data_IF_468293873890
#
_entry.id   IF_468293873890
#
_cell.length_a   1.000
_cell.length_b   1.000
_cell.length_c   1.000
_cell.angle_alpha   90.00
_cell.angle_beta   90.00
_cell.angle_gamma   90.00
#
_symmetry.space_group_name_H-M   'P 1'
#
loop_
_entity.id
_entity.type
_entity.pdbx_description
1 polymer ?
#
# COMPACT_ATOMS: atom_id res chain seq x y z
N UNK A 1 6.42 -4.62 26.69
CA UNK A 1 6.84 -3.20 27.42
C UNK A 1 5.78 -2.60 27.83
N UNK A 2 4.34 -2.61 26.45
CA UNK A 2 3.14 -1.67 27.02
C UNK A 2 2.55 -2.34 27.93
N UNK A 3 2.74 -3.50 28.03
CA UNK A 3 1.48 -4.73 28.83
C UNK A 3 2.07 -4.21 30.43
N UNK A 4 3.22 -3.79 30.18
CA UNK A 4 4.02 -3.61 32.30
C UNK A 4 3.62 -2.16 32.43
N UNK A 5 4.08 -1.11 31.35
CA UNK A 5 4.09 -0.04 31.66
C UNK A 5 3.69 0.87 30.48
N UNK A 6 2.58 0.99 30.30
CA UNK A 6 1.61 1.27 29.69
C UNK A 6 1.13 3.00 29.80
N UNK A 7 1.01 3.62 31.26
CA UNK A 7 1.08 4.64 31.37
C UNK A 7 2.28 5.80 31.16
N UNK A 8 3.54 5.02 31.50
CA UNK A 8 4.58 5.07 31.64
C UNK A 8 4.99 5.84 29.98
N UNK A 9 4.71 5.03 28.67
CA UNK A 9 4.87 5.15 27.62
C UNK A 9 3.57 5.78 27.04
N UNK A 10 2.31 5.40 27.44
CA UNK A 10 1.57 6.47 26.52
C UNK A 10 1.10 7.56 27.04
N UNK A 11 1.41 7.81 28.20
CA UNK A 11 0.85 8.71 29.60
C UNK A 11 -0.44 8.69 29.68
N UNK A 12 -0.43 8.90 31.38
CA UNK A 12 -1.39 8.99 31.81
C UNK A 12 -2.95 9.07 31.29
N UNK A 13 -3.09 10.35 30.99
CA UNK A 13 -4.34 10.28 30.09
C UNK A 13 -4.62 9.51 28.83
N UNK A 14 -3.69 9.74 28.28
CA UNK A 14 -3.91 8.62 26.32
C UNK A 14 -4.05 6.87 26.62
N UNK A 15 -3.25 6.55 28.14
CA UNK A 15 -3.77 5.14 28.53
C UNK A 15 -4.38 4.65 29.21
N UNK A 16 -5.84 5.54 29.57
CA UNK A 16 -6.98 5.39 29.91
C UNK A 16 -8.54 4.72 29.10
N UNK A 17 -7.61 5.31 27.61
CA UNK A 17 -8.68 5.37 26.64
C UNK A 17 -8.20 4.54 25.96
N UNK A 18 -6.79 3.85 25.54
CA UNK A 18 -6.01 3.46 24.60
C UNK A 18 -5.11 2.01 25.12
N UNK A 19 -5.24 1.38 24.47
CA UNK A 19 -4.03 0.27 25.16
C UNK A 19 -2.16 0.55 24.09
N UNK A 20 -2.54 1.06 23.33
CA UNK A 20 -1.46 1.18 21.90
C UNK A 20 -1.11 2.52 21.55
N UNK A 21 -0.25 2.68 20.91
CA UNK A 21 -0.22 4.38 20.38
C UNK A 21 -1.17 4.40 19.16
N UNK A 22 -1.44 2.96 18.56
CA UNK A 22 -2.41 3.00 17.34
C UNK A 22 -2.13 3.32 15.92
N UNK A 23 -0.67 3.59 15.92
CA UNK A 23 -0.02 3.85 15.15
C UNK A 23 1.31 3.81 14.80
N UNK A 24 2.23 3.79 13.53
CA UNK A 24 3.35 3.24 13.41
C UNK A 24 3.93 4.56 12.77
N UNK A 25 5.40 5.15 12.90
CA UNK A 25 5.97 6.16 12.65
C UNK A 25 7.38 5.32 12.50
N UNK A 26 7.43 5.52 11.34
CA UNK A 26 9.10 4.70 10.88
C UNK A 26 9.63 5.66 9.15
N UNK A 27 11.28 5.57 9.85
CA UNK A 27 12.14 6.06 8.79
C UNK A 27 12.70 4.85 7.76
N UNK A 28 12.74 5.02 6.79
CA UNK A 28 13.24 3.82 5.92
C UNK A 28 14.04 4.53 4.38
N UNK A 29 14.82 3.74 4.49
CA UNK A 29 16.26 4.45 3.18
C UNK A 29 16.40 2.67 2.52
N UNK A 30 15.45 2.19 1.43
CA UNK A 30 15.65 1.06 0.97
C UNK A 30 16.34 1.08 -0.78
N UNK A 31 17.54 0.47 -1.05
CA UNK A 31 18.12 0.17 -1.94
C UNK A 31 17.15 -0.16 -3.41
N UNK A 32 16.29 -0.74 -3.17
CA UNK A 32 15.89 -0.75 -4.09
C UNK A 32 14.02 -0.35 -4.46
N UNK A 33 12.86 -0.56 -5.47
CA UNK A 33 11.62 -0.16 -5.20
C UNK A 33 11.10 -0.97 -4.21
N UNK A 34 9.75 -0.30 -3.46
CA UNK A 34 8.84 -1.72 -2.73
C UNK A 34 7.90 -2.20 -3.66
N UNK A 35 8.17 -3.35 -3.95
CA UNK A 35 6.93 -4.00 -4.44
C UNK A 35 5.37 -2.96 -4.46
N UNK A 36 4.70 -3.17 -5.64
CA UNK A 36 3.26 -3.02 -6.12
C UNK A 36 2.32 -3.58 -5.23
N UNK A 37 1.64 -3.15 -4.07
CA UNK A 37 0.97 -3.74 -3.27
C UNK A 37 -0.50 -2.42 -2.59
N UNK A 38 -1.21 -3.25 -2.05
CA UNK A 38 -2.05 -2.42 -1.09
C UNK A 38 -2.25 -2.90 -0.05
N UNK A 39 -3.26 -1.75 0.72
CA UNK A 39 -3.79 -2.45 2.38
C UNK A 39 -5.09 -1.77 2.01
N UNK A 40 -5.81 -3.22 2.66
CA UNK A 40 -6.86 -3.36 2.57
C UNK A 40 -8.06 -2.28 3.58
N UNK A 41 -9.31 -1.85 2.78
CA UNK A 41 -9.89 -0.71 3.43
C UNK A 41 -11.05 -1.87 4.61
N UNK A 42 -10.97 -1.09 5.37
CA UNK A 42 -12.26 -1.63 6.91
C UNK A 42 -13.07 -2.78 6.75
N UNK A 43 -14.05 -2.86 5.58
CA UNK A 43 -14.77 -3.72 5.30
C UNK A 43 -14.10 -5.03 4.54
N UNK A 44 -12.94 -5.08 4.72
CA UNK A 44 -12.11 -6.07 3.84
C UNK A 44 -11.07 -7.08 5.16
N UNK A 45 -10.26 -5.19 5.74
CA UNK A 45 -9.62 -6.00 6.59
C UNK A 45 -9.97 -7.17 8.12
N UNK A 46 -11.88 -6.15 8.29
CA UNK A 46 -12.26 -6.79 9.20
C UNK A 46 -12.44 -8.41 9.13
N UNK A 47 -12.64 -8.83 7.61
CA UNK A 47 -12.85 -10.33 7.15
C UNK A 47 -11.74 -11.07 7.46
N UNK A 48 -10.46 -10.81 7.53
CA UNK A 48 -9.53 -11.40 8.30
C UNK A 48 -8.61 -11.36 9.88
N UNK A 49 -9.55 -10.60 10.54
CA UNK A 49 -9.71 -10.24 11.52
C UNK A 49 -8.73 -9.01 12.11
N UNK A 50 -8.08 -8.14 11.10
CA UNK A 50 -7.21 -6.79 11.22
C UNK A 50 -8.16 -5.52 10.71
N UNK A 51 -7.06 -4.66 11.37
CA UNK A 51 -7.85 -3.58 11.09
C UNK A 51 -7.43 -2.92 9.57
N UNK A 52 -7.79 -2.24 8.79
CA UNK A 52 -7.33 -1.19 7.78
C UNK A 52 -6.24 -0.81 7.85
N UNK A 53 -5.47 0.01 6.64
CA UNK A 53 -4.35 0.67 7.13
C UNK A 53 -4.13 1.85 5.88
N UNK A 54 -4.19 3.10 6.03
CA UNK A 54 -3.81 4.29 5.80
C UNK A 54 -2.55 5.10 5.62
N UNK A 55 -1.46 5.20 5.07
CA UNK A 55 -0.38 5.84 5.35
C UNK A 55 -0.40 6.84 4.39
N UNK A 56 0.73 8.00 5.11
CA UNK A 56 1.16 9.11 4.59
C UNK A 56 2.64 8.99 4.30
N UNK A 57 3.15 9.48 3.98
CA UNK A 57 4.58 9.79 3.03
C UNK A 57 4.82 11.27 3.37
N UNK A 58 6.25 11.16 3.73
CA UNK A 58 7.09 13.17 3.62
C UNK A 58 8.59 12.34 3.56
N UNK A 59 8.82 12.64 2.47
CA UNK A 59 10.03 12.66 1.54
C UNK A 59 10.91 13.70 2.82
N UNK A 60 12.41 13.05 2.49
CA UNK A 60 13.37 13.88 3.64
C UNK A 60 14.12 14.46 2.36
N UNK A 61 15.23 14.86 2.48
CA UNK A 61 16.14 15.91 1.99
C UNK A 61 16.80 14.95 1.01
N UNK A 62 17.17 14.13 1.31
CA UNK A 62 18.16 13.18 1.17
C UNK A 62 18.34 11.65 2.35
N UNK A 63 18.88 10.69 1.14
CA UNK A 63 18.54 9.88 -0.32
C UNK A 63 17.75 10.34 -1.18
N UNK A 64 17.57 10.71 -2.69
CA UNK A 64 16.66 10.16 -3.09
C UNK A 64 16.71 8.80 -3.78
N UNK A 65 17.79 8.07 -3.63
CA UNK A 65 18.32 6.59 -4.28
C UNK A 65 17.98 6.55 -5.83
N UNK A 66 18.09 5.41 -6.03
CA UNK A 66 18.30 4.70 -7.27
C UNK A 66 16.73 5.13 -8.32
N UNK A 67 15.17 4.65 -7.39
CA UNK A 67 13.86 5.08 -7.97
C UNK A 67 13.36 6.35 -6.94
N UNK A 68 13.79 7.50 -7.26
CA UNK A 68 12.99 8.46 -7.05
C UNK A 68 11.32 8.67 -7.26
N UNK A 69 11.15 7.99 -8.16
CA UNK A 69 9.65 8.09 -7.81
C UNK A 69 8.71 6.92 -7.27
N UNK A 70 7.40 7.35 -6.86
CA UNK A 70 6.68 6.12 -6.10
C UNK A 70 5.50 6.42 -7.23
N UNK A 71 5.20 5.18 -7.93
CA UNK A 71 3.69 4.65 -8.32
C UNK A 71 2.46 4.47 -7.30
N UNK A 72 1.70 5.25 -7.79
CA UNK A 72 0.38 5.54 -6.93
C UNK A 72 -1.08 5.50 -8.10
N UNK A 73 -2.01 4.12 -7.77
CA UNK A 73 -2.91 3.80 -8.61
C UNK A 73 -2.75 3.45 -9.87
N UNK A 74 -3.77 3.77 -10.91
CA UNK A 74 -3.32 2.71 -11.80
C UNK A 74 -4.22 3.99 -13.13
N UNK A 75 -3.79 3.45 -14.53
CA UNK A 75 -4.62 5.32 -15.51
C UNK A 75 -5.79 5.22 -15.40
N UNK A 76 -6.07 5.78 -14.96
CA UNK A 76 -7.95 6.39 -15.54
C UNK A 76 -8.39 5.96 -16.79
N UNK A 77 -8.11 5.81 -17.78
CA UNK A 77 -8.59 4.83 -18.81
C UNK A 77 -9.09 3.80 -18.72
N UNK A 78 -8.16 2.53 -17.90
CA UNK A 78 -8.01 1.04 -17.21
C UNK A 78 -9.66 1.08 -16.45
N UNK A 79 -9.84 1.96 -15.95
CA UNK A 79 -11.27 1.66 -15.15
C UNK A 79 -12.05 2.41 -15.61
N UNK A 80 -12.28 3.66 -16.66
CA UNK A 80 -12.97 4.22 -17.77
C UNK A 80 -13.49 3.37 -18.78
N UNK A 81 -12.92 2.43 -19.39
CA UNK A 81 -12.75 1.27 -20.29
C UNK A 81 -13.43 0.02 -19.28
N UNK A 82 -13.38 -0.53 -18.54
CA UNK A 82 -14.05 -1.57 -17.58
C UNK A 82 -12.94 -2.70 -18.12
N UNK A 83 -11.14 -2.24 -18.27
CA UNK A 83 -10.44 -3.34 -17.95
C UNK A 83 -9.37 -3.75 -17.40
N UNK A 84 -10.24 -3.38 -15.79
CA UNK A 84 -9.09 -3.81 -14.71
C UNK A 84 -9.43 -5.36 -14.79
N UNK A 85 -10.27 -6.19 -14.67
CA UNK A 85 -9.95 -7.72 -15.23
C UNK A 85 -8.88 -8.25 -15.89
N UNK A 86 -9.01 -7.70 -17.92
CA UNK A 86 -8.58 -7.64 -18.78
C UNK A 86 -7.26 -7.84 -18.49
N UNK A 87 -6.92 -6.57 -17.86
CA UNK A 87 -5.45 -6.13 -17.30
C UNK A 87 -4.42 -7.09 -16.41
N UNK A 88 -5.06 -6.62 -15.55
CA UNK A 88 -4.26 -7.43 -13.84
C UNK A 88 -4.48 -8.48 -13.71
N UNK A 89 -5.66 -9.24 -13.75
CA UNK A 89 -5.92 -10.96 -13.61
C UNK A 89 -4.53 -11.30 -14.40
N UNK A 90 -4.35 -11.21 -15.98
CA UNK A 90 -3.67 -12.49 -16.21
C UNK A 90 -1.85 -12.29 -15.85
N UNK A 91 -1.66 -10.89 -15.15
CA UNK A 91 -0.26 -10.87 -14.10
C UNK A 91 -0.71 -11.79 -12.87
N UNK A 92 -1.65 -11.55 -12.05
CA UNK A 92 -1.56 -12.14 -10.77
C UNK A 92 -1.72 -14.04 -11.14
N UNK A 93 -2.80 -14.82 -12.00
CA UNK A 93 -2.77 -15.70 -12.47
C UNK A 93 -1.56 -16.20 -12.48
N UNK A 94 -0.45 -15.76 -13.85
CA UNK A 94 1.15 -15.73 -14.43
C UNK A 94 2.19 -15.72 -13.23
N UNK A 95 1.85 -14.71 -12.17
CA UNK A 95 2.87 -14.31 -11.83
C UNK A 95 4.14 -14.34 -12.41
N UNK A 96 4.65 -13.61 -13.30
CA UNK A 96 5.86 -13.33 -13.73
C UNK A 96 5.70 -12.12 -13.97
N UNK A 97 7.14 -11.22 -14.17
CA UNK A 97 7.79 -10.08 -14.56
C UNK A 97 7.40 -8.68 -13.56
N UNK A 98 7.49 -7.53 -14.29
CA UNK A 98 7.75 -6.80 -13.35
C UNK A 98 6.61 -5.30 -13.95
N UNK A 99 6.11 -5.62 -15.29
CA UNK A 99 5.61 -5.42 -16.35
C UNK A 99 3.96 -4.64 -15.90
N UNK A 100 3.41 -4.89 -14.72
CA UNK A 100 2.72 -4.78 -13.97
C UNK A 100 2.61 -2.69 -13.41
N UNK A 101 3.37 -2.32 -13.51
CA UNK A 101 3.40 -0.98 -13.28
C UNK A 101 3.49 -0.12 -14.21
N UNK A 102 3.82 -0.81 -15.59
CA UNK A 102 3.12 0.28 -16.78
C UNK A 102 2.01 0.74 -16.83
N UNK A 103 1.25 0.41 -15.66
CA UNK A 103 -0.49 0.66 -15.57
C UNK A 103 -0.85 1.73 -14.63
N UNK A 104 0.28 1.90 -13.98
CA UNK A 104 0.53 2.87 -12.81
C UNK A 104 1.13 3.81 -13.25
N UNK A 105 0.37 5.46 -12.60
CA UNK A 105 0.78 6.59 -12.38
C UNK A 105 2.10 6.89 -11.43
N UNK A 106 3.44 7.31 -11.84
CA UNK A 106 4.40 7.65 -11.18
C UNK A 106 4.39 9.19 -11.01
N UNK A 107 4.80 9.67 -9.52
CA UNK A 107 5.00 10.66 -9.05
C UNK A 107 6.73 10.31 -8.26
N UNK A 108 7.36 12.33 -9.26
CA UNK A 108 8.11 12.04 -8.43
C UNK A 108 8.36 12.52 -6.77
N UNK A 109 9.24 11.97 -5.86
CA UNK A 109 9.54 12.04 -4.81
C UNK A 109 10.00 13.40 -4.43
N UNK A 110 9.72 14.62 -4.16
CA UNK A 110 10.54 15.44 -3.90
C UNK A 110 10.29 16.12 -2.38
N UNK A 111 11.72 16.08 -1.95
CA UNK A 111 11.93 16.35 -0.48
C UNK A 111 11.23 17.45 0.09
N UNK A 112 10.42 17.33 0.57
CA UNK A 112 9.70 18.37 1.79
C UNK A 112 8.47 18.15 1.43
N UNK A 113 8.27 17.54 0.78
CA UNK A 113 6.71 17.18 0.22
C UNK A 113 6.39 15.76 0.83
N UNK A 114 4.61 15.03 0.69
CA UNK A 114 4.87 13.75 0.60
C UNK A 114 2.98 13.36 0.08
N UNK A 115 2.78 12.53 0.40
CA UNK A 115 1.73 12.11 0.15
C UNK A 115 0.62 11.17 1.56
N UNK A 116 -0.53 11.84 1.27
CA UNK A 116 -1.76 10.74 1.84
C UNK A 116 -2.02 9.24 1.18
N UNK A 117 -2.24 8.24 1.60
CA UNK A 117 -2.08 7.05 0.74
C UNK A 117 -3.17 6.44 1.63
N UNK A 118 -4.91 6.55 1.22
CA UNK A 118 -5.88 5.92 1.43
C UNK A 118 -5.63 4.64 1.28
N UNK A 119 -6.46 3.82 2.23
CA UNK A 119 -6.43 2.19 1.93
C UNK A 119 -7.58 1.61 0.75
N UNK A 120 -6.97 1.00 0.22
CA UNK A 120 -7.00 0.38 -1.04
C UNK A 120 -6.59 1.01 -2.28
N UNK A 121 -5.26 1.62 -1.92
CA UNK A 121 -4.40 2.36 -3.24
C UNK A 121 -3.69 1.93 -3.39
N UNK A 122 -3.43 0.70 -4.63
CA UNK A 122 -2.29 0.64 -5.32
C UNK A 122 -1.02 1.63 -5.13
N UNK A 123 -0.21 0.59 -4.91
CA UNK A 123 1.17 1.43 -4.60
C UNK A 123 2.85 0.53 -4.55
N UNK A 124 3.69 1.39 -4.83
CA UNK A 124 4.91 1.40 -5.15
C UNK A 124 5.82 1.71 -4.57
N UNK A 125 6.30 1.81 -3.34
CA UNK A 125 7.56 3.20 -2.94
C UNK A 125 8.59 2.80 -3.64
N UNK A 126 9.26 4.66 -3.73
CA UNK A 126 10.71 4.15 -4.60
C UNK A 126 11.60 4.52 -3.56
N UNK A 127 12.95 4.75 -3.71
CA UNK A 127 13.88 4.75 -2.76
C UNK A 127 14.23 5.95 -1.84
N UNK A 128 13.53 7.33 -2.23
CA UNK A 128 13.31 8.24 -1.51
C UNK A 128 13.64 7.74 0.11
N UNK A 129 14.33 8.52 0.89
CA UNK A 129 14.49 8.55 2.14
C UNK A 129 13.05 9.25 2.80
N UNK A 130 11.74 8.57 3.22
CA UNK A 130 11.01 8.48 3.56
C UNK A 130 10.88 8.63 5.31
N UNK A 131 10.16 9.72 6.05
CA UNK A 131 9.56 9.62 7.28
C UNK A 131 7.71 8.94 6.60
N UNK A 132 7.54 7.75 6.58
CA UNK A 132 6.37 7.24 7.34
C UNK A 132 5.27 7.17 8.11
N UNK A 133 3.96 7.72 8.21
CA UNK A 133 3.44 7.58 9.60
C UNK A 133 2.29 6.50 8.62
N UNK A 134 1.67 5.48 9.42
CA UNK A 134 1.44 4.75 9.18
C UNK A 134 -0.36 4.05 10.46
N UNK A 135 -1.17 3.39 9.81
CA UNK A 135 -2.46 2.86 11.45
C UNK A 135 -1.46 1.18 11.64
N UNK A 136 -1.45 1.18 12.92
CA UNK A 136 -1.10 0.17 13.32
C UNK A 136 -1.68 -1.12 12.43
N UNK A 137 -1.57 -1.70 11.37
CA UNK A 137 -1.93 -2.83 10.64
C UNK A 137 -0.91 -3.46 9.80
N UNK A 138 -0.72 -4.95 9.32
CA UNK A 138 0.32 -5.84 8.77
C UNK A 138 -0.52 -5.73 7.65
N UNK A 139 -1.74 -5.56 7.38
CA UNK A 139 -2.66 -5.69 6.29
C UNK A 139 -2.57 -5.74 4.80
N UNK A 140 -2.27 -6.28 3.76
CA UNK A 140 -1.42 -6.13 2.69
C UNK A 140 -2.28 -7.26 1.27
N UNK A 141 -1.95 -6.75 0.51
CA UNK A 141 -1.90 -7.98 -0.82
C UNK A 141 -0.97 -7.18 -2.13
N UNK A 142 0.03 -8.10 -2.45
CA UNK A 142 1.20 -8.03 -2.95
C UNK A 142 1.05 -7.88 -4.30
N UNK A 143 0.91 -7.07 -5.17
CA UNK A 143 0.56 -7.45 -6.80
C UNK A 143 1.50 -7.61 -7.80
N UNK A 144 2.51 -7.51 -7.10
CA UNK A 144 3.75 -7.55 -8.16
C UNK A 144 4.69 -9.16 -7.93
N UNK A 145 4.86 -9.36 -9.02
CA UNK A 145 5.84 -11.15 -8.85
C UNK A 145 7.13 -10.79 -8.95
N UNK A 146 7.77 -9.83 -9.70
CA UNK A 146 9.34 -9.42 -9.52
C UNK A 146 9.34 -8.11 -9.00
N UNK A 147 10.68 -7.80 -8.46
CA UNK A 147 11.61 -6.78 -8.81
C UNK A 147 12.83 -6.76 -9.15
N UNK A 148 13.51 -5.98 -10.21
CA UNK A 148 14.87 -6.01 -10.28
C UNK A 148 15.78 -7.53 -10.30
N UNK A 149 14.99 -8.65 -10.93
CA UNK A 149 14.91 -10.02 -10.98
C UNK A 149 15.01 -10.88 -9.27
N UNK A 150 14.55 -9.79 -8.65
CA UNK A 150 14.51 -10.53 -6.90
C UNK A 150 12.80 -11.49 -7.65
N UNK A 151 12.40 -12.08 -7.18
CA UNK A 151 10.76 -13.20 -6.88
C UNK A 151 10.20 -12.90 -5.97
N UNK A 152 8.86 -12.60 -6.10
CA UNK A 152 8.35 -12.43 -4.80
C UNK A 152 7.45 -14.01 -4.64
N UNK A 153 7.35 -14.29 -3.46
CA UNK A 153 6.49 -15.37 -3.31
C UNK A 153 4.43 -14.64 -3.48
N UNK A 154 4.06 -15.72 -4.33
CA UNK A 154 2.82 -15.46 -4.50
C UNK A 154 1.99 -15.73 -3.32
N UNK A 155 2.03 -16.31 -2.27
CA UNK A 155 1.24 -16.34 -0.66
C UNK A 155 1.16 -15.13 -0.54
N UNK A 156 2.10 -13.93 -0.68
CA UNK A 156 1.55 -12.47 -0.30
C UNK A 156 0.87 -11.56 -1.12
N UNK A 157 0.46 -12.42 -2.31
CA UNK A 157 -1.00 -11.97 -2.97
C UNK A 157 -1.98 -12.11 -2.41
N UNK A 158 -2.48 -13.49 -1.60
CA UNK A 158 -3.55 -13.55 -0.57
C UNK A 158 -3.28 -14.06 1.11
N UNK A 159 -2.21 -13.59 0.95
CA UNK A 159 -1.97 -13.67 2.19
C UNK A 159 -3.28 -13.49 3.97
N UNK A 160 -3.56 -12.22 3.30
CA UNK A 160 -4.97 -11.16 3.86
C UNK A 160 -6.38 -11.51 2.60
N UNK A 161 -6.45 -12.74 2.90
CA UNK A 161 -8.16 -12.85 1.88
C UNK A 161 -8.20 -14.44 2.69
N UNK A 162 -10.25 -14.33 2.88
CA UNK A 162 -10.49 -14.96 3.51
C UNK A 162 -10.00 -15.86 2.82
N UNK A 163 -9.99 -16.97 3.53
CA UNK A 163 -10.18 -18.86 2.41
C UNK A 163 -11.23 -18.97 1.69
N UNK A 164 -12.33 -18.97 2.21
CA UNK A 164 -13.99 -18.85 1.03
C UNK A 164 -13.31 -17.96 -0.09
N UNK A 165 -13.59 -16.69 -0.06
CA UNK A 165 -13.02 -15.80 -1.19
C UNK A 165 -11.75 -16.08 -2.16
N UNK A 166 -10.80 -16.87 -1.57
CA UNK A 166 -9.80 -17.47 -2.53
C UNK A 166 -10.67 -18.46 -3.01
N UNK A 167 -10.73 -19.63 -2.59
CA UNK A 167 -11.60 -20.71 -3.08
C UNK A 167 -12.23 -20.79 -4.26
N UNK A 168 -13.16 -19.25 -4.08
CA UNK A 168 -14.13 -19.03 -5.06
C UNK A 168 -13.70 -18.72 -6.04
N UNK A 169 -12.98 -17.49 -6.07
CA UNK A 169 -13.20 -16.69 -7.13
C UNK A 169 -11.11 -15.92 -7.27
N UNK A 170 -10.55 -16.92 -6.30
CA UNK A 170 -8.78 -17.21 -6.81
C UNK A 170 -8.25 -15.61 -7.06
N UNK A 171 -7.29 -15.16 -7.95
CA UNK A 171 -6.72 -14.41 -7.95
C UNK A 171 -7.31 -12.72 -8.32
N UNK A 172 -8.94 -12.78 -8.64
CA UNK A 172 -10.32 -12.20 -8.73
C UNK A 172 -10.68 -11.32 -6.78
N UNK A 173 -10.50 -12.43 -6.28
CA UNK A 173 -10.91 -11.98 -5.21
C UNK A 173 -9.55 -10.68 -4.85
N UNK A 174 -8.28 -10.66 -5.30
CA UNK A 174 -8.00 -9.59 -4.66
C UNK A 174 -8.05 -8.30 -5.59
N UNK A 175 -8.55 -8.60 -6.78
CA UNK A 175 -8.80 -6.91 -7.26
C UNK A 175 -10.27 -6.66 -7.07
N UNK A 176 -10.81 -7.19 -6.18
CA UNK A 176 -12.30 -6.80 -5.57
C UNK A 176 -11.48 -6.27 -4.29
N UNK A 177 -10.57 -6.10 -3.46
CA UNK A 177 -9.78 -5.21 -2.67
C UNK A 177 -9.34 -3.54 -3.15
N UNK A 178 -9.65 -3.75 -4.34
CA UNK A 178 -8.73 -2.52 -5.09
C UNK A 178 -9.87 -1.23 -4.85
N UNK A 179 -9.66 -0.02 -4.49
CA UNK A 179 -10.58 1.30 -4.32
C UNK A 179 -10.33 1.52 -6.00
N UNK A 180 -11.04 0.87 -7.14
CA UNK A 180 -10.72 1.62 -8.53
C UNK A 180 -11.24 2.98 -8.56
N UNK A 181 -12.19 3.33 -7.46
CA UNK A 181 -12.36 5.06 -8.27
C UNK A 181 -11.10 5.79 -7.35
N UNK A 182 -10.94 5.51 -6.10
CA UNK A 182 -9.50 6.41 -5.54
C UNK A 182 -8.33 6.14 -6.65
N UNK A 183 -8.37 4.94 -7.00
CA UNK A 183 -6.97 4.14 -7.94
C UNK A 183 -6.90 4.92 -9.25
N UNK A 184 -7.88 5.32 -9.57
CA UNK A 184 -7.97 6.04 -10.86
C UNK A 184 -8.40 7.47 -11.21
N UNK A 185 -8.33 8.28 -9.95
CA UNK A 185 -8.48 9.23 -9.49
C UNK A 185 -7.24 10.22 -10.88
N UNK A 186 -7.84 10.98 -11.63
CA UNK A 186 -6.96 12.09 -12.57
C UNK A 186 -6.50 13.41 -11.41
N UNK A 187 -7.21 13.21 -10.40
CA UNK A 187 -6.61 14.59 -9.44
C UNK A 187 -5.64 13.97 -8.24
N UNK A 188 -5.57 12.70 -8.15
CA UNK A 188 -4.86 12.13 -7.19
C UNK A 188 -3.84 13.27 -6.40
N UNK A 189 -3.15 14.09 -7.71
CA UNK A 189 -1.96 14.81 -6.79
C UNK A 189 -2.80 15.89 -6.02
N UNK A 190 -3.71 16.60 -6.67
CA UNK A 190 -4.54 17.60 -6.01
C UNK A 190 -5.09 16.58 -4.74
N UNK A 191 -5.71 16.06 -4.36
CA UNK A 191 -6.32 15.21 -3.59
C UNK A 191 -5.65 15.00 -2.03
N UNK A 192 -4.23 14.51 -2.87
CA UNK A 192 -3.65 13.41 -2.05
C UNK A 192 -2.13 13.97 -1.82
N UNK A 193 -1.45 14.85 -2.12
CA UNK A 193 -0.41 15.86 -2.00
C UNK A 193 -0.29 16.65 -0.68
N UNK A 194 0.73 16.42 0.40
CA UNK A 194 1.01 17.24 1.45
C UNK A 194 2.45 17.89 1.02
N UNK A 195 2.15 19.27 1.22
CA UNK A 195 3.00 20.26 1.01
C UNK A 195 4.11 21.13 2.69
#
# INVERSE_FOLDING_TARGET
ALEVCKDEILGHKYAKTHDCLGRLLKIYDFGTRIFYHLHQKDEDAIKVGMNSKEEAYHFLDKPLGPHPETFFGVHASIVRENKQNEIFLPYLEKWEGEEILKYSKAYMNIPGEGFHLPAGLLHAPGTALTLELQESSDVMAVLQAEIEGLKIGKDLLHHHITGEAWEKDSEAAVLDLIDWEANADPYFYENHHLS
#
